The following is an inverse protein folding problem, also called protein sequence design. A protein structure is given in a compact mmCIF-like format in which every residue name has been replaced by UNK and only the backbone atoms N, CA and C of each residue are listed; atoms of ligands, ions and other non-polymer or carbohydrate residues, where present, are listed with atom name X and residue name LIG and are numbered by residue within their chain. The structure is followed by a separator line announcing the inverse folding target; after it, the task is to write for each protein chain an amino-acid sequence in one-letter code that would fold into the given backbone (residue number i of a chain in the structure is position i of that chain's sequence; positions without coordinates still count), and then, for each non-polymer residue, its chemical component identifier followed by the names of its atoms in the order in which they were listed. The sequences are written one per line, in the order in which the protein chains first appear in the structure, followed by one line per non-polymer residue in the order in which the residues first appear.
data_IF_097022088078
#
_entry.id   IF_097022088078
#
_cell.length_a   1.000
_cell.length_b   1.000
_cell.length_c   1.000
_cell.angle_alpha   90.00
_cell.angle_beta   90.00
_cell.angle_gamma   90.00
#
_symmetry.space_group_name_H-M   'P 1'
#
loop_
_entity.id
_entity.type
_entity.pdbx_description
1 polymer ?
#
# COMPACT_ATOMS: atom_id res chain seq x y z
N UNK A 1 -7.92 -26.86 -8.41
CA UNK A 1 -8.34 -25.80 -8.90
C UNK A 1 -8.31 -25.01 -8.53
N UNK A 2 -7.22 -23.97 -8.61
CA UNK A 2 -6.62 -22.86 -8.91
C UNK A 2 -7.49 -21.70 -9.80
N UNK A 3 -8.30 -21.08 -8.77
CA UNK A 3 -8.62 -19.80 -9.61
C UNK A 3 -7.79 -18.78 -9.36
N UNK A 4 -7.30 -17.76 -10.18
CA UNK A 4 -6.32 -16.87 -10.61
C UNK A 4 -7.24 -15.91 -11.09
N UNK A 5 -7.08 -14.71 -10.62
CA UNK A 5 -7.67 -13.70 -10.44
C UNK A 5 -6.49 -12.71 -11.54
N UNK A 6 -7.03 -12.52 -12.82
CA UNK A 6 -5.73 -11.58 -13.48
C UNK A 6 -6.05 -9.89 -13.16
N UNK A 7 -5.44 -9.45 -12.40
CA UNK A 7 -5.34 -8.15 -12.66
C UNK A 7 -4.29 -7.15 -13.28
N UNK A 8 -4.99 -6.21 -14.06
CA UNK A 8 -3.86 -5.42 -15.32
C UNK A 8 -3.52 -4.18 -14.28
N UNK A 9 -1.80 -4.22 -13.51
CA UNK A 9 -1.67 -2.95 -13.66
C UNK A 9 -1.07 -2.13 -14.37
N UNK A 10 -1.33 -0.91 -14.68
CA UNK A 10 -0.73 -0.16 -15.73
C UNK A 10 0.75 0.62 -15.21
N UNK A 11 1.33 -0.34 -15.24
CA UNK A 11 2.89 0.18 -14.62
C UNK A 11 3.96 1.00 -15.64
N UNK A 12 3.69 2.21 -15.52
CA UNK A 12 4.42 3.31 -16.38
C UNK A 12 5.71 3.05 -15.72
N UNK A 13 6.41 2.08 -16.52
CA UNK A 13 8.25 2.12 -16.22
C UNK A 13 8.90 3.16 -16.92
N UNK A 14 9.08 4.26 -17.37
CA UNK A 14 10.51 5.23 -17.39
C UNK A 14 11.24 4.69 -17.72
N UNK A 15 11.58 4.22 -18.69
CA UNK A 15 13.42 3.41 -18.85
C UNK A 15 14.20 4.73 -19.46
N UNK A 16 15.26 5.20 -18.43
CA UNK A 16 15.90 6.15 -18.73
C UNK A 16 17.40 5.89 -20.02
N UNK A 17 17.32 5.55 -21.23
CA UNK A 17 17.99 5.28 -22.14
C UNK A 17 19.17 5.77 -22.50
N UNK A 18 20.47 5.94 -21.59
CA UNK A 18 21.68 6.74 -21.81
C UNK A 18 22.27 6.43 -23.26
N UNK A 19 22.36 7.19 -24.04
CA UNK A 19 22.54 6.82 -25.20
C UNK A 19 24.44 7.29 -25.51
N UNK A 20 25.38 6.17 -25.76
CA UNK A 20 26.59 6.73 -26.19
C UNK A 20 26.68 6.32 -27.19
N UNK A 21 27.35 7.13 -27.97
CA UNK A 21 27.31 7.15 -29.58
C UNK A 21 28.27 6.32 -30.10
N UNK A 22 28.30 5.72 -31.33
CA UNK A 22 29.30 5.79 -32.45
C UNK A 22 28.81 5.23 -33.78
N UNK A 23 28.32 5.58 -35.00
CA UNK A 23 28.54 6.12 -36.30
C UNK A 23 29.07 4.47 -36.84
N UNK A 24 28.29 4.06 -38.21
CA UNK A 24 28.74 4.13 -39.43
C UNK A 24 28.55 2.62 -40.49
N UNK A 25 27.96 2.78 -41.00
CA UNK A 25 28.15 1.87 -42.96
C UNK A 25 27.04 0.60 -42.84
N UNK A 26 26.50 0.55 -43.41
CA UNK A 26 25.83 -0.64 -44.10
C UNK A 26 26.62 -0.75 -45.27
N UNK A 27 25.52 -2.17 -46.77
CA UNK A 27 25.57 -3.21 -46.29
C UNK A 27 26.16 -4.47 -46.81
N UNK A 28 26.10 -5.59 -46.13
CA UNK A 28 26.19 -6.95 -46.88
C UNK A 28 25.24 -8.04 -46.10
N UNK A 29 24.90 -8.97 -47.05
CA UNK A 29 23.69 -9.94 -47.26
C UNK A 29 24.56 -11.22 -46.75
N UNK A 30 24.64 -11.60 -45.82
CA UNK A 30 25.21 -12.74 -45.04
C UNK A 30 24.17 -13.67 -44.33
N UNK A 31 23.89 -15.04 -44.94
CA UNK A 31 23.28 -16.29 -44.08
C UNK A 31 23.98 -16.23 -43.14
N UNK A 32 23.87 -16.44 -42.09
CA UNK A 32 24.65 -17.12 -41.01
C UNK A 32 23.75 -17.42 -39.95
N UNK A 33 23.69 -18.79 -39.80
CA UNK A 33 23.48 -19.57 -38.53
C UNK A 33 22.68 -19.56 -37.60
N UNK A 34 21.71 -20.22 -37.07
CA UNK A 34 20.98 -20.24 -35.98
C UNK A 34 21.77 -20.50 -34.95
N UNK A 35 21.77 -19.80 -34.11
CA UNK A 35 22.63 -20.16 -32.15
C UNK A 35 21.74 -21.67 -31.50
N UNK A 36 22.27 -22.26 -31.78
CA UNK A 36 22.15 -23.51 -30.80
C UNK A 36 22.26 -23.29 -29.80
N UNK A 37 21.35 -23.11 -28.37
CA UNK A 37 21.68 -23.49 -26.92
C UNK A 37 22.36 -22.01 -26.33
N UNK A 38 21.60 -20.95 -26.08
CA UNK A 38 21.52 -20.10 -25.23
C UNK A 38 21.78 -20.78 -23.80
N UNK A 39 22.51 -21.65 -23.29
CA UNK A 39 21.88 -22.53 -21.60
C UNK A 39 22.14 -20.72 -20.97
N UNK A 40 21.42 -20.25 -20.72
CA UNK A 40 21.20 -19.47 -19.44
C UNK A 40 21.56 -20.27 -18.37
N UNK A 41 22.69 -19.93 -17.81
CA UNK A 41 23.35 -20.34 -16.46
C UNK A 41 22.50 -19.55 -15.76
N UNK A 42 21.62 -19.72 -15.10
CA UNK A 42 21.04 -18.89 -14.00
C UNK A 42 21.93 -19.46 -13.16
N UNK A 43 22.84 -18.80 -12.24
CA UNK A 43 23.63 -18.62 -11.11
C UNK A 43 21.78 -18.96 -9.82
N UNK A 44 21.61 -20.18 -9.54
CA UNK A 44 20.52 -20.63 -8.68
C UNK A 44 20.93 -20.27 -6.99
N UNK A 45 21.46 -18.65 -7.19
CA UNK A 45 21.65 -18.01 -5.93
C UNK A 45 21.29 -16.71 -5.90
N UNK A 46 20.05 -16.86 -6.26
CA UNK A 46 18.76 -15.38 -5.40
C UNK A 46 19.15 -15.87 -3.89
N UNK A 47 19.16 -14.88 -3.07
CA UNK A 47 19.84 -15.15 -1.39
C UNK A 47 17.72 -15.42 -1.17
N UNK A 48 18.41 -16.64 -0.47
CA UNK A 48 17.28 -16.71 0.52
C UNK A 48 16.79 -15.78 1.01
N UNK A 49 15.62 -15.14 1.10
CA UNK A 49 15.20 -14.43 2.27
C UNK A 49 15.80 -14.88 4.04
N UNK A 50 16.88 -14.13 4.47
CA UNK A 50 17.56 -14.29 5.74
C UNK A 50 16.54 -14.39 6.62
N UNK A 51 15.94 -15.89 7.31
CA UNK A 51 15.28 -16.17 8.32
C UNK A 51 15.68 -15.63 9.17
N UNK A 52 16.44 -15.10 9.51
CA UNK A 52 17.19 -14.28 11.00
C UNK A 52 16.85 -12.90 11.08
N UNK A 53 16.57 -11.60 9.75
CA UNK A 53 16.18 -10.55 9.90
C UNK A 53 15.69 -10.18 10.93
N UNK A 54 15.58 -9.39 11.86
CA UNK A 54 14.72 -8.98 12.81
C UNK A 54 13.80 -7.83 11.96
N UNK A 55 12.32 -8.73 11.86
CA UNK A 55 11.30 -7.75 11.25
C UNK A 55 11.23 -7.06 12.01
N UNK A 56 10.83 -5.35 11.97
CA UNK A 56 10.22 -4.75 12.76
C UNK A 56 8.57 -4.89 12.91
N UNK A 57 8.49 -5.52 14.54
CA UNK A 57 7.00 -5.80 15.15
C UNK A 57 6.37 -4.92 14.65
N UNK A 58 5.38 -5.29 12.82
CA UNK A 58 4.65 -4.72 12.59
C UNK A 58 4.36 -5.70 11.44
N UNK A 59 3.24 -6.41 11.53
CA UNK A 59 2.52 -7.43 10.92
C UNK A 59 1.41 -6.73 10.10
N UNK A 60 1.98 -6.09 9.03
CA UNK A 60 1.20 -5.59 8.09
C UNK A 60 1.40 -6.34 6.56
N UNK A 61 0.23 -6.81 6.32
CA UNK A 61 0.10 -7.88 5.58
C UNK A 61 -0.19 -7.34 3.90
N UNK A 62 0.33 -7.08 3.31
CA UNK A 62 0.39 -6.75 1.96
C UNK A 62 0.02 -7.99 1.06
N UNK A 63 -0.77 -7.68 0.19
CA UNK A 63 -0.61 -8.67 -0.80
C UNK A 63 0.33 -9.29 -1.10
N UNK A 64 0.44 -10.47 -1.10
CA UNK A 64 1.88 -11.53 -1.39
C UNK A 64 1.53 -11.55 -3.45
N UNK A 65 2.81 -11.09 -3.66
CA UNK A 65 3.05 -11.25 -5.15
C UNK A 65 3.78 -13.18 -5.27
N UNK A 66 2.95 -14.01 -6.02
CA UNK A 66 3.06 -15.33 -6.32
C UNK A 66 4.35 -15.06 -7.58
N UNK A 67 3.69 -14.36 -8.12
CA UNK A 67 4.84 -13.96 -9.47
C UNK A 67 4.31 -13.12 -10.76
N UNK A 68 5.26 -13.38 -11.73
CA UNK A 68 5.00 -12.51 -13.19
C UNK A 68 5.27 -13.32 -14.68
N UNK A 69 4.44 -12.66 -15.41
CA UNK A 69 4.14 -13.18 -16.25
C UNK A 69 4.64 -11.96 -17.23
N UNK A 70 5.71 -12.18 -18.48
CA UNK A 70 6.29 -11.01 -19.59
C UNK A 70 5.48 -11.36 -20.52
N UNK A 71 4.72 -10.83 -21.30
CA UNK A 71 3.85 -11.43 -22.35
C UNK A 71 4.72 -11.11 -23.36
N UNK A 72 5.19 -12.38 -24.08
CA UNK A 72 5.36 -12.44 -25.07
C UNK A 72 4.68 -11.99 -26.43
N UNK A 73 5.33 -11.07 -27.16
CA UNK A 73 4.59 -10.31 -28.49
C UNK A 73 5.57 -11.05 -29.98
N UNK A 74 5.33 -11.53 -30.66
CA UNK A 74 5.61 -11.86 -31.88
C UNK A 74 6.51 -11.33 -32.92
N UNK A 75 5.74 -9.89 -32.87
CA UNK A 75 6.28 -8.73 -33.31
C UNK A 75 7.23 -7.93 -33.32
N UNK A 76 7.60 -7.79 -31.85
CA UNK A 76 8.49 -6.82 -31.67
C UNK A 76 9.35 -7.86 -30.66
N UNK A 77 11.09 -7.53 -30.57
CA UNK A 77 12.10 -8.28 -30.12
C UNK A 77 12.21 -7.24 -28.57
N UNK A 78 11.86 -6.11 -28.36
CA UNK A 78 12.18 -5.35 -27.42
C UNK A 78 10.83 -5.19 -26.31
N UNK A 79 12.05 -6.26 -25.58
CA UNK A 79 11.05 -6.42 -24.06
C UNK A 79 10.14 -4.93 -23.38
N UNK A 80 10.46 -3.72 -23.84
CA UNK A 80 9.91 -2.53 -23.72
C UNK A 80 8.61 -2.78 -23.77
N UNK A 81 8.25 -3.08 -25.02
CA UNK A 81 6.82 -3.60 -25.38
C UNK A 81 6.12 -4.31 -25.26
N UNK A 82 6.64 -5.40 -24.69
CA UNK A 82 5.69 -5.97 -23.88
C UNK A 82 5.05 -6.16 -21.94
N UNK A 83 3.80 -6.20 -22.12
CA UNK A 83 3.44 -6.05 -21.27
C UNK A 83 3.54 -6.87 -19.94
N UNK A 84 3.60 -6.82 -18.70
CA UNK A 84 3.57 -7.54 -17.60
C UNK A 84 2.50 -8.08 -17.01
N UNK A 85 2.11 -9.04 -16.50
CA UNK A 85 1.10 -9.52 -14.78
C UNK A 85 1.62 -9.79 -14.37
N UNK A 86 1.03 -9.61 -13.02
CA UNK A 86 1.62 -9.80 -12.07
C UNK A 86 0.49 -11.00 -11.80
N UNK A 87 1.30 -12.17 -11.05
CA UNK A 87 -0.10 -12.91 -10.07
C UNK A 87 0.07 -12.83 -8.67
N UNK A 88 -1.08 -12.60 -8.40
CA UNK A 88 -0.98 -12.19 -6.47
C UNK A 88 -1.98 -13.27 -5.73
N UNK A 89 -1.86 -13.46 -4.67
CA UNK A 89 -2.98 -14.03 -4.10
C UNK A 89 -4.30 -13.90 -3.85
N UNK A 90 -5.65 -14.79 -4.39
CA UNK A 90 -6.53 -14.27 -4.56
C UNK A 90 -7.15 -13.83 -3.49
N UNK A 91 -8.22 -12.90 -2.57
CA UNK A 91 -8.93 -12.40 -1.85
C UNK A 91 -10.36 -11.96 -2.38
N UNK A 92 -11.08 -11.81 -1.49
CA UNK A 92 -12.10 -10.86 -1.34
C UNK A 92 -11.97 -9.70 -1.60
N UNK A 93 -12.89 -8.38 -2.43
CA UNK A 93 -12.99 -7.34 -2.37
C UNK A 93 -13.22 -6.84 -1.36
N UNK A 94 -12.90 -5.90 -0.55
CA UNK A 94 -13.62 -5.07 0.25
C UNK A 94 -15.00 -3.97 -0.02
N UNK A 95 -16.08 -4.27 0.28
CA UNK A 95 -17.18 -3.48 0.51
C UNK A 95 -17.60 -2.98 1.29
N UNK A 96 -18.42 -1.86 1.57
CA UNK A 96 -19.06 -1.26 2.27
C UNK A 96 -19.94 -2.10 3.35
N UNK A 97 -20.93 -2.60 2.41
CA UNK A 97 -21.62 -4.07 3.00
C UNK A 97 -20.72 -5.01 3.81
N UNK A 98 -20.19 -5.84 3.34
CA UNK A 98 -19.15 -6.54 3.74
C UNK A 98 -18.66 -6.08 5.33
N UNK A 99 -18.16 -4.68 5.32
CA UNK A 99 -17.50 -3.63 6.41
C UNK A 99 -18.53 -3.99 7.68
N UNK A 100 -19.91 -3.31 7.17
CA UNK A 100 -20.84 -3.08 7.79
C UNK A 100 -21.66 -4.68 8.41
N UNK A 101 -21.66 -5.51 7.63
CA UNK A 101 -21.72 -6.94 8.19
C UNK A 101 -20.79 -7.36 9.09
N UNK A 102 -19.74 -7.39 9.24
CA UNK A 102 -18.95 -7.36 10.51
C UNK A 102 -19.21 -7.75 11.84
N UNK A 103 -19.10 -8.48 12.86
CA UNK A 103 -19.38 -8.41 14.28
C UNK A 103 -17.91 -7.57 14.39
N UNK A 104 -18.43 -6.80 15.48
CA UNK A 104 -17.80 -5.63 16.01
C UNK A 104 -16.14 -6.19 16.78
N UNK A 105 -15.71 -7.08 17.28
CA UNK A 105 -14.21 -7.94 17.47
C UNK A 105 -13.77 -7.77 15.96
N UNK A 106 -14.47 -8.21 15.02
CA UNK A 106 -13.65 -8.27 13.38
C UNK A 106 -13.09 -6.90 12.93
N UNK A 107 -14.35 -6.32 13.08
CA UNK A 107 -13.63 -4.73 12.57
C UNK A 107 -13.21 -4.15 13.20
N UNK A 108 -13.03 -4.11 14.22
CA UNK A 108 -12.10 -3.70 15.53
C UNK A 108 -10.55 -4.00 15.23
N UNK A 109 -10.10 -5.69 14.92
CA UNK A 109 -9.07 -6.63 14.40
C UNK A 109 -8.31 -5.75 13.10
N UNK A 110 -9.88 -5.56 11.64
CA UNK A 110 -9.70 -4.50 10.87
C UNK A 110 -8.97 -3.26 10.85
N UNK A 111 -9.57 -2.92 11.95
CA UNK A 111 -9.12 -1.06 12.19
C UNK A 111 -7.22 -0.96 12.49
N UNK A 112 -7.18 -2.40 13.33
CA UNK A 112 -5.79 -2.28 14.11
C UNK A 112 -4.93 -2.86 12.71
N UNK A 113 -5.59 -3.74 11.31
CA UNK A 113 -4.45 -3.68 10.66
C UNK A 113 -4.22 -2.33 9.49
N UNK A 114 -5.28 -1.83 9.25
CA UNK A 114 -5.53 -0.24 8.86
C UNK A 114 -4.30 0.77 9.58
N UNK A 115 -4.26 0.53 10.40
CA UNK A 115 -3.28 1.69 11.38
C UNK A 115 -2.37 0.58 11.36
N UNK A 116 -1.88 -0.26 11.47
CA UNK A 116 -0.28 -0.77 10.94
C UNK A 116 -0.17 -0.38 9.70
N UNK A 117 -0.70 -0.62 8.72
CA UNK A 117 -0.27 0.27 7.62
C UNK A 117 -0.26 1.25 7.15
N UNK A 118 -0.79 2.40 7.85
CA UNK A 118 -0.62 3.82 8.13
C UNK A 118 0.67 4.08 8.84
N UNK A 119 1.32 3.32 9.72
CA UNK A 119 2.24 3.82 10.54
C UNK A 119 3.67 2.98 9.34
N UNK A 120 3.31 1.69 9.36
CA UNK A 120 4.26 1.51 7.97
C UNK A 120 4.24 2.37 6.84
N UNK A 121 3.49 2.87 5.98
CA UNK A 121 3.67 4.00 4.76
C UNK A 121 4.22 5.17 5.45
N UNK A 122 4.56 5.73 7.05
CA UNK A 122 4.84 6.73 7.58
C UNK A 122 6.28 6.47 7.88
N UNK A 123 6.55 5.29 8.17
CA UNK A 123 7.72 5.21 8.38
C UNK A 123 8.63 3.79 7.01
N UNK A 124 8.03 4.20 6.26
CA UNK A 124 8.81 3.59 4.82
C UNK A 124 10.07 3.89 4.57
N UNK A 125 10.76 3.14 4.17
CA UNK A 125 12.39 3.22 4.11
C UNK A 125 12.80 4.17 2.92
N UNK A 126 11.85 4.24 2.35
CA UNK A 126 11.78 5.23 1.34
C UNK A 126 11.10 6.47 1.08
N UNK A 127 11.03 7.15 2.46
CA UNK A 127 10.69 7.88 3.59
C UNK A 127 8.85 7.56 3.32
N UNK A 128 8.16 9.29 4.06
CA UNK A 128 6.86 8.96 4.51
C UNK A 128 6.07 8.95 2.90
N UNK A 129 5.62 8.01 2.58
CA UNK A 129 4.50 7.45 1.50
C UNK A 129 3.29 7.89 1.12
N UNK A 130 2.93 8.33 0.46
CA UNK A 130 1.08 8.97 0.34
C UNK A 130 0.48 7.79 -1.01
N UNK A 131 -0.35 7.22 -0.28
CA UNK A 131 -1.36 6.89 -1.56
C UNK A 131 -2.61 7.88 -1.84
N UNK A 132 -2.14 8.41 -2.87
CA UNK A 132 -2.80 9.00 -3.39
C UNK A 132 -4.70 8.63 -4.31
N UNK A 133 -4.86 7.63 -4.22
CA UNK A 133 -6.44 6.72 -4.70
C UNK A 133 -6.92 6.14 -3.28
N UNK A 134 -6.69 6.31 -2.03
CA UNK A 134 -6.90 5.34 -1.01
C UNK A 134 -8.35 5.76 -1.07
N UNK A 135 -8.71 3.99 -1.18
CA UNK A 135 -10.13 3.56 -1.45
C UNK A 135 -10.40 2.16 -1.15
N UNK A 136 -11.50 1.46 -0.48
CA UNK A 136 -11.74 0.54 -0.14
C UNK A 136 -11.87 -0.33 -1.49
N UNK A 137 -11.57 -0.39 -2.47
CA UNK A 137 -11.40 -0.97 -4.07
C UNK A 137 -9.57 -1.47 -4.04
N UNK A 138 -8.90 -1.04 -2.91
CA UNK A 138 -7.46 -1.34 -3.01
C UNK A 138 -7.27 -2.30 -2.08
N UNK A 139 -8.16 -2.40 -1.37
CA UNK A 139 -8.02 -4.01 -0.69
C UNK A 139 -9.02 -5.02 -0.70
N UNK A 140 -8.21 -5.89 -0.55
CA UNK A 140 -8.83 -7.45 -0.58
C UNK A 140 -8.63 -7.79 1.16
N UNK A 141 -9.55 -9.25 1.17
CA UNK A 141 -9.68 -10.16 2.46
C UNK A 141 -9.23 -11.13 1.75
N UNK A 142 -8.05 -11.51 2.63
CA UNK A 142 -7.34 -12.67 2.43
C UNK A 142 -7.19 -13.48 3.82
N UNK A 143 -8.15 -14.89 4.32
CA UNK A 143 -7.59 -15.26 5.25
C UNK A 143 -8.13 -14.85 6.39
N UNK A 144 -9.29 -13.84 6.38
CA UNK A 144 -10.23 -12.83 7.08
C UNK A 144 -8.96 -11.87 7.37
N UNK A 145 -7.94 -11.73 6.75
CA UNK A 145 -7.13 -10.27 6.93
C UNK A 145 -7.31 -9.35 5.84
N UNK A 146 -7.34 -7.96 6.48
CA UNK A 146 -7.46 -6.77 5.52
C UNK A 146 -5.92 -6.73 4.90
N UNK A 147 -5.83 -6.28 3.54
CA UNK A 147 -4.36 -6.45 2.88
C UNK A 147 -4.68 -5.26 1.59
N UNK A 148 -3.55 -4.49 1.50
CA UNK A 148 -3.59 -3.87 0.41
C UNK A 148 -3.08 -4.30 -1.08
N UNK A 149 -3.82 -4.16 -1.91
CA UNK A 149 -4.06 -5.24 -3.44
C UNK A 149 -3.04 -4.58 -4.52
N UNK A 150 -3.20 -2.73 -4.18
CA UNK A 150 -2.76 -2.18 -5.07
C UNK A 150 -1.98 -0.78 -4.72
N UNK A 151 -0.78 -0.58 -5.66
CA UNK A 151 0.19 0.02 -5.11
C UNK A 151 0.65 1.44 -6.40
N UNK A 152 0.17 0.85 -7.21
CA UNK A 152 0.96 2.24 -8.25
C UNK A 152 0.42 3.49 -8.16
N UNK A 153 -0.13 3.71 -7.55
CA UNK A 153 -0.58 5.15 -7.15
C UNK A 153 0.01 5.62 -5.56
N UNK A 154 1.37 5.04 -5.48
CA UNK A 154 2.13 5.55 -4.43
C UNK A 154 3.54 6.52 -4.68
N UNK A 155 3.64 7.67 -3.47
CA UNK A 155 4.71 8.52 -3.99
C UNK A 155 5.20 8.35 -2.69
N UNK A 156 6.64 8.76 -2.69
CA UNK A 156 7.23 9.36 -1.35
C UNK A 156 7.64 10.84 -1.03
N UNK A 157 7.53 11.42 -1.92
CA UNK A 157 7.46 13.01 -2.28
C UNK A 157 6.79 13.93 -1.33
N UNK A 158 6.86 14.85 -0.46
CA UNK A 158 5.81 15.18 0.06
C UNK A 158 5.96 16.72 -0.56
N UNK A 159 4.44 16.73 -0.32
CA UNK A 159 4.14 18.57 -0.70
C UNK A 159 5.19 19.73 -1.01
N UNK A 160 5.71 20.32 -1.97
CA UNK A 160 5.98 21.61 -1.97
C UNK A 160 5.28 22.82 -1.53
N UNK A 161 6.00 24.00 -1.13
CA UNK A 161 5.17 24.71 -0.68
C UNK A 161 5.69 26.40 -0.33
N UNK A 162 5.21 27.20 -0.44
CA UNK A 162 5.40 28.55 -0.27
C UNK A 162 4.96 29.38 1.05
N UNK A 163 4.51 29.35 1.26
CA UNK A 163 3.07 29.10 2.62
C UNK A 163 2.52 28.14 3.37
N UNK A 164 2.28 28.57 4.58
CA UNK A 164 1.70 27.47 5.31
C UNK A 164 -0.26 26.65 4.71
N UNK A 165 -0.43 28.02 4.30
CA UNK A 165 -1.76 27.05 3.32
C UNK A 165 -1.50 26.26 2.07
N UNK A 166 -0.51 26.07 1.45
CA UNK A 166 0.15 25.55 0.56
C UNK A 166 0.00 24.11 0.85
N UNK A 167 0.27 23.70 2.52
CA UNK A 167 -0.24 22.75 3.07
C UNK A 167 -1.54 22.06 3.21
N UNK A 168 -2.53 22.48 3.44
CA UNK A 168 -3.86 22.26 3.72
C UNK A 168 -3.92 21.08 3.18
N UNK A 169 -5.18 20.22 3.86
CA UNK A 169 -5.65 19.20 3.54
C UNK A 169 -7.39 19.37 3.50
N UNK A 170 -7.60 18.87 2.11
CA UNK A 170 -8.77 19.27 1.65
C UNK A 170 -9.77 20.87 2.49
N UNK A 171 -8.66 21.92 1.79
CA UNK A 171 -8.68 23.76 1.97
C UNK A 171 -8.99 23.84 3.62
N UNK A 172 -8.54 22.62 4.31
CA UNK A 172 -8.43 22.62 5.78
C UNK A 172 -6.58 22.56 6.32
N UNK A 173 -6.57 23.58 7.33
CA UNK A 173 -5.49 23.61 8.37
C UNK A 173 -5.58 22.06 8.71
N UNK A 174 -3.82 21.05 8.69
CA UNK A 174 -3.97 20.05 9.24
C UNK A 174 -2.64 20.49 10.06
N UNK A 175 -2.42 21.86 11.07
CA UNK A 175 -1.54 21.94 11.64
C UNK A 175 0.04 21.87 10.77
N UNK A 176 0.28 21.40 9.77
CA UNK A 176 1.61 21.45 9.26
C UNK A 176 1.98 22.80 8.67
N UNK A 177 3.39 23.33 8.95
CA UNK A 177 3.82 24.66 8.39
C UNK A 177 4.50 24.25 6.89
N UNK A 178 4.87 25.61 6.39
CA UNK A 178 5.50 25.06 5.34
C UNK A 178 6.80 25.86 5.73
N UNK A 179 7.77 24.34 5.41
CA UNK A 179 8.92 24.93 5.84
C UNK A 179 10.02 24.33 4.95
N UNK A 180 11.12 25.34 4.79
CA UNK A 180 12.40 25.27 3.70
C UNK A 180 11.44 24.67 2.36
N UNK A 181 10.44 25.58 2.44
CA UNK A 181 9.74 25.07 1.23
C UNK A 181 8.87 23.56 1.07
N UNK A 182 9.00 22.60 2.19
CA UNK A 182 8.26 21.17 1.90
C UNK A 182 6.94 21.53 3.07
N UNK A 183 6.17 20.79 2.79
CA UNK A 183 5.27 20.30 4.46
C UNK A 183 5.27 18.79 4.42
N UNK A 184 6.38 18.81 5.48
CA UNK A 184 6.76 18.03 6.27
C UNK A 184 5.61 17.04 6.64
N UNK A 185 5.25 15.82 6.69
CA UNK A 185 4.76 15.00 7.29
C UNK A 185 3.14 14.91 6.40
N UNK A 186 2.79 15.98 5.53
CA UNK A 186 1.74 15.99 5.14
C UNK A 186 1.09 14.48 4.27
N UNK A 187 2.38 13.90 3.66
CA UNK A 187 1.63 12.63 3.43
C UNK A 187 0.92 11.46 4.11
N UNK A 188 1.59 11.46 5.55
CA UNK A 188 1.24 10.50 6.84
C UNK A 188 -0.24 11.10 6.89
N UNK A 189 -0.45 12.38 7.36
CA UNK A 189 -1.53 13.57 7.61
C UNK A 189 -2.47 12.79 6.66
N UNK A 190 -2.31 12.92 5.39
CA UNK A 190 -3.54 12.87 4.19
C UNK A 190 -4.07 11.42 3.91
N UNK A 191 -2.80 10.24 4.34
CA UNK A 191 -3.37 8.88 4.39
C UNK A 191 -4.60 8.69 5.72
N UNK A 192 -3.54 9.04 6.43
CA UNK A 192 -4.53 9.12 7.98
C UNK A 192 -6.05 9.18 8.14
N UNK A 193 -6.47 10.67 6.83
CA UNK A 193 -7.60 11.54 7.02
C UNK A 193 -8.22 9.99 6.30
N UNK A 194 -7.57 9.96 4.66
CA UNK A 194 -8.17 9.42 3.75
C UNK A 194 -9.62 7.49 4.32
N UNK A 195 -7.87 6.85 5.29
CA UNK A 195 -7.88 5.92 5.95
C UNK A 195 -8.85 6.42 7.03
N UNK A 196 -9.33 7.42 7.42
CA UNK A 196 -10.50 7.67 8.65
C UNK A 196 -11.71 7.50 7.93
N UNK A 197 -11.84 8.48 6.82
CA UNK A 197 -13.07 8.40 5.90
C UNK A 197 -13.86 6.82 4.86
N UNK A 198 -12.41 6.24 4.61
CA UNK A 198 -12.77 4.92 3.65
C UNK A 198 -13.34 4.18 4.39
N UNK A 199 -12.06 3.45 5.99
CA UNK A 199 -12.26 2.37 6.60
C UNK A 199 -12.45 2.77 7.79
N UNK A 200 -11.84 3.60 8.82
CA UNK A 200 -12.14 3.28 10.27
C UNK A 200 -13.17 3.35 10.47
N UNK A 201 -13.54 4.53 10.21
CA UNK A 201 -14.76 5.53 10.59
C UNK A 201 -16.36 4.64 10.45
N UNK A 202 -15.97 3.68 9.13
CA UNK A 202 -17.67 2.86 9.22
C UNK A 202 -17.15 1.20 9.84
N UNK A 203 -15.85 1.28 10.26
CA UNK A 203 -15.67 0.28 11.09
C UNK A 203 -15.52 0.29 12.46
N UNK A 204 -15.25 1.48 12.82
CA UNK A 204 -15.40 1.80 14.35
C UNK A 204 -16.74 2.67 14.63
N UNK A 205 -17.93 2.76 14.29
CA UNK A 205 -19.10 3.10 14.55
C UNK A 205 -19.38 2.22 14.36
N UNK A 206 -20.89 2.17 15.50
CA UNK A 206 -22.09 1.24 16.23
C UNK A 206 -20.96 0.73 17.37
N UNK A 207 -19.99 0.97 17.91
CA UNK A 207 -19.41 0.56 18.97
C UNK A 207 -20.34 0.20 20.27
N UNK A 208 -19.84 -0.76 20.88
CA UNK A 208 -20.32 -1.21 22.32
C UNK A 208 -20.50 -0.38 22.84
N UNK A 209 -21.58 -0.21 24.00
CA UNK A 209 -21.53 1.20 24.75
C UNK A 209 -20.68 1.41 25.94
N UNK A 210 -19.97 0.42 26.10
CA UNK A 210 -18.49 1.10 27.16
C UNK A 210 -17.37 1.47 26.14
N UNK A 211 -17.60 1.44 25.65
CA UNK A 211 -16.26 1.93 23.94
C UNK A 211 -16.76 3.08 23.29
N UNK A 212 -18.10 3.65 23.19
CA UNK A 212 -18.57 4.74 22.66
C UNK A 212 -18.23 6.20 22.91
N UNK A 213 -17.77 6.35 23.67
CA UNK A 213 -17.16 7.74 24.34
C UNK A 213 -15.29 7.69 23.49
N UNK A 214 -14.70 6.60 23.92
CA UNK A 214 -13.40 6.29 23.46
C UNK A 214 -13.47 6.55 21.76
N UNK A 215 -14.18 5.36 21.31
CA UNK A 215 -14.08 5.65 19.46
C UNK A 215 -14.73 6.82 18.96
N UNK A 216 -15.80 7.60 19.42
CA UNK A 216 -16.36 9.14 19.27
C UNK A 216 -15.33 9.91 19.43
N UNK A 217 -14.36 9.89 20.32
CA UNK A 217 -13.54 11.05 20.42
C UNK A 217 -12.43 10.63 19.11
N UNK A 218 -11.49 9.09 19.33
CA UNK A 218 -10.85 8.64 18.37
C UNK A 218 -11.25 9.22 17.10
N UNK A 219 -12.40 9.05 16.54
CA UNK A 219 -13.02 9.45 15.02
C UNK A 219 -12.90 10.71 14.46
N UNK A 220 -13.29 11.72 16.03
CA UNK A 220 -13.33 13.12 16.05
C UNK A 220 -12.13 13.85 15.45
N UNK A 221 -10.78 12.96 16.46
CA UNK A 221 -9.48 13.48 16.41
C UNK A 221 -9.01 13.43 15.31
N UNK A 222 -9.47 11.91 14.16
CA UNK A 222 -8.76 11.75 13.28
C UNK A 222 -9.45 12.72 12.48
N UNK A 223 -10.80 12.89 12.03
CA UNK A 223 -11.41 13.54 11.18
C UNK A 223 -10.98 15.10 10.99
N UNK A 224 -10.25 15.64 11.97
CA UNK A 224 -9.76 16.89 12.49
C UNK A 224 -8.57 17.11 12.10
N UNK A 225 -8.11 16.09 11.77
CA UNK A 225 -6.26 16.10 11.43
C UNK A 225 -5.64 15.92 12.50
N UNK A 226 -6.02 15.79 13.76
CA UNK A 226 -5.91 16.51 15.36
C UNK A 226 -4.49 15.49 15.39
N UNK A 227 -4.22 13.74 14.93
CA UNK A 227 -3.16 13.32 15.79
C UNK A 227 -2.46 13.10 14.61
N UNK A 228 -1.33 12.62 15.28
CA UNK A 228 0.42 11.54 14.46
C UNK A 228 -0.66 10.31 14.08
N UNK A 229 -0.14 9.66 13.04
CA UNK A 229 0.17 7.92 12.82
C UNK A 229 0.61 7.64 14.40
N UNK A 230 1.16 7.93 14.81
CA UNK A 230 1.85 6.99 16.39
C UNK A 230 0.62 7.61 17.25
N UNK A 231 0.24 8.44 17.34
CA UNK A 231 -1.01 8.90 18.50
C UNK A 231 -2.14 8.44 18.16
N UNK A 232 -2.59 8.26 16.71
CA UNK A 232 -3.35 7.13 15.76
C UNK A 232 -3.37 6.01 16.63
N UNK A 233 -2.24 5.18 16.55
CA UNK A 233 -2.36 3.85 16.71
C UNK A 233 -2.35 3.65 18.34
N UNK A 234 -1.87 3.99 18.82
CA UNK A 234 -1.84 4.34 20.77
C UNK A 234 -3.29 4.43 21.11
N UNK A 235 -4.10 5.19 20.05
CA UNK A 235 -5.12 5.37 20.78
C UNK A 235 -6.43 4.00 20.40
N UNK A 236 -5.97 3.37 18.97
CA UNK A 236 -6.66 2.06 18.63
C UNK A 236 -6.01 0.78 19.25
N UNK A 237 -4.84 1.02 20.16
CA UNK A 237 -4.43 0.39 20.92
C UNK A 237 -5.17 0.18 22.25
N UNK A 238 -5.57 1.46 22.67
CA UNK A 238 -6.30 1.58 24.26
C UNK A 238 -8.32 1.32 23.95
N UNK A 239 -8.62 1.40 22.35
CA UNK A 239 -9.91 0.30 22.14
C UNK A 239 -9.91 -0.99 22.40
N UNK A 240 -8.04 -1.34 22.37
CA UNK A 240 -8.39 -2.85 22.20
C UNK A 240 -7.89 -3.38 23.10
N UNK A 241 -7.28 -2.73 24.05
CA UNK A 241 -7.35 -2.85 25.99
C UNK A 241 -8.53 -3.08 26.36
N UNK A 242 -9.56 -2.20 26.48
CA UNK A 242 -10.58 -1.59 26.93
C UNK A 242 -11.49 -2.82 26.34
N UNK A 243 -11.45 -3.31 24.72
CA UNK A 243 -12.14 -4.65 24.30
C UNK A 243 -11.76 -5.79 25.57
N UNK A 244 -10.04 -5.94 25.28
CA UNK A 244 -10.38 -7.46 26.09
C UNK A 244 -10.46 -7.28 27.60
N UNK A 245 -10.50 -6.29 28.31
CA UNK A 245 -10.59 -5.96 29.30
C UNK A 245 -12.11 -6.09 29.97
N UNK A 246 -13.13 -6.23 28.93
CA UNK A 246 -14.61 -5.86 29.04
C UNK A 246 -15.16 -6.71 28.53
N UNK A 247 -14.72 -7.63 27.66
CA UNK A 247 -15.54 -8.41 26.75
C UNK A 247 -14.86 -9.73 25.87
N UNK A 248 -15.47 -10.98 26.67
CA UNK A 248 -15.32 -12.21 27.12
C UNK A 248 -15.12 -12.72 25.53
N UNK A 249 -15.19 -11.96 24.52
CA UNK A 249 -14.87 -12.28 22.79
C UNK A 249 -13.63 -11.97 22.29
N UNK A 250 -12.79 -12.94 21.92
CA UNK A 250 -11.40 -12.35 21.34
C UNK A 250 -12.02 -12.04 20.03
N UNK A 251 -10.60 -10.97 19.85
CA UNK A 251 -10.28 -10.34 18.58
C UNK A 251 -10.37 -11.35 17.37
N UNK A 252 -10.10 -11.41 15.77
CA UNK A 252 -10.49 -12.63 14.96
C UNK A 252 -10.22 -12.18 13.83
#
# INVERSE_FOLDING_TARGET
MVLVEVTFLALHVSVDVHRTGKSKNSPSRTYLNRPKNVKFSLDSRLPHPDRNRPTSKGNFSKQSMLGFCIRGEATTKNVSDHGVVMVTELGLRVTPYRLREMLWPSRLQVAVDIINLMDYLHRSPLGSLRMSDFKQSQFIFVNGQIKLSDLDDITSDERGCQRDRDCYILDESANIPCKNGVCSGINSKSNLLLATVELLQPLLTESPSFLNQLTAKLLQDLSYKRLSTEQAKNSIENVVELWLEKSDTPLV
#
